data_IF_816130815456
#
_entry.id   IF_816130815456
#
_cell.length_a   1.000
_cell.length_b   1.000
_cell.length_c   1.000
_cell.angle_alpha   90.00
_cell.angle_beta   90.00
_cell.angle_gamma   90.00
#
_symmetry.space_group_name_H-M   'P 1'
#
loop_
_entity.id
_entity.type
_entity.pdbx_description
1 polymer ?
#
# COMPACT_ATOMS: atom_id res chain seq x y z
N UNK A 1 -52.92 -75.51 -22.07
CA UNK A 1 -51.84 -76.06 -22.41
C UNK A 1 -50.90 -76.36 -23.56
N UNK A 2 -49.62 -75.74 -23.60
CA UNK A 2 -48.56 -76.62 -23.85
C UNK A 2 -48.45 -76.46 -25.49
N UNK A 3 -47.48 -76.29 -25.77
CA UNK A 3 -46.73 -76.98 -27.26
C UNK A 3 -45.65 -76.21 -27.84
N UNK A 4 -44.71 -75.26 -27.51
CA UNK A 4 -43.33 -75.18 -28.36
C UNK A 4 -42.95 -76.43 -28.39
N UNK A 5 -42.66 -76.81 -30.26
CA UNK A 5 -41.14 -76.89 -30.04
C UNK A 5 -40.05 -76.40 -30.83
N UNK A 6 -38.64 -76.42 -30.71
CA UNK A 6 -37.72 -76.13 -30.96
C UNK A 6 -37.64 -76.25 -32.58
N UNK A 7 -36.77 -75.65 -32.97
CA UNK A 7 -35.39 -76.24 -33.79
C UNK A 7 -34.31 -75.21 -34.50
N UNK A 8 -33.19 -74.80 -34.45
CA UNK A 8 -31.82 -74.15 -34.92
C UNK A 8 -31.80 -74.11 -36.14
N UNK A 9 -30.47 -72.62 -36.75
CA UNK A 9 -29.51 -72.25 -36.61
C UNK A 9 -29.33 -71.06 -37.47
N UNK A 10 -28.24 -70.19 -37.65
CA UNK A 10 -27.11 -70.19 -37.19
C UNK A 10 -26.40 -68.52 -36.79
N UNK A 11 -25.53 -68.55 -36.13
CA UNK A 11 -24.30 -67.29 -35.66
C UNK A 11 -24.50 -65.98 -36.19
N UNK A 12 -23.72 -64.99 -35.87
CA UNK A 12 -23.01 -64.53 -36.07
C UNK A 12 -22.34 -63.16 -35.05
N UNK A 13 -21.01 -63.56 -34.53
CA UNK A 13 -20.27 -62.51 -33.56
C UNK A 13 -20.71 -61.39 -33.08
N UNK A 14 -20.61 -61.26 -31.99
CA UNK A 14 -19.95 -60.16 -31.25
C UNK A 14 -19.94 -58.98 -31.91
N UNK A 15 -19.88 -57.64 -31.16
CA UNK A 15 -19.20 -56.12 -30.08
C UNK A 15 -19.74 -55.88 -29.44
N UNK A 16 -19.37 -56.22 -28.03
CA UNK A 16 -19.55 -55.71 -26.82
C UNK A 16 -19.04 -54.63 -26.36
N UNK A 17 -19.47 -53.33 -26.71
CA UNK A 17 -18.63 -52.19 -26.54
C UNK A 17 -19.77 -51.08 -25.55
N UNK A 18 -20.24 -51.99 -24.34
CA UNK A 18 -21.29 -51.16 -23.35
C UNK A 18 -20.14 -50.18 -22.72
N UNK A 19 -19.70 -49.57 -22.29
CA UNK A 19 -19.23 -48.91 -21.33
C UNK A 19 -19.92 -48.63 -19.90
N UNK A 20 -19.47 -49.43 -19.20
CA UNK A 20 -19.86 -49.31 -18.21
C UNK A 20 -20.15 -47.89 -17.27
N UNK A 21 -21.23 -47.39 -16.77
CA UNK A 21 -21.20 -45.77 -16.79
C UNK A 21 -20.48 -45.91 -15.24
N UNK A 22 -19.54 -44.60 -15.20
CA UNK A 22 -18.95 -45.10 -13.77
C UNK A 22 -19.95 -44.64 -12.59
N UNK A 23 -20.24 -45.28 -11.48
CA UNK A 23 -21.07 -45.57 -10.14
C UNK A 23 -21.41 -43.84 -9.45
N UNK A 24 -20.32 -43.57 -9.49
CA UNK A 24 -19.63 -42.16 -9.38
C UNK A 24 -20.04 -41.12 -9.92
N UNK A 25 -20.30 -41.04 -11.25
CA UNK A 25 -20.53 -40.04 -11.82
C UNK A 25 -22.20 -39.30 -11.89
N UNK A 26 -21.34 -37.62 -11.20
CA UNK A 26 -22.71 -37.03 -10.38
C UNK A 26 -23.55 -36.54 -11.54
N UNK A 27 -24.73 -36.27 -11.92
CA UNK A 27 -25.51 -35.92 -13.17
C UNK A 27 -24.91 -34.27 -13.33
N UNK A 28 -24.75 -33.98 -14.49
CA UNK A 28 -24.63 -32.35 -14.96
C UNK A 28 -25.58 -31.30 -14.07
N UNK A 29 -26.01 -31.43 -13.91
CA UNK A 29 -27.46 -30.33 -13.14
C UNK A 29 -26.84 -30.17 -11.56
N UNK A 30 -25.70 -31.18 -11.41
CA UNK A 30 -25.63 -30.91 -9.81
C UNK A 30 -23.84 -31.05 -10.01
N UNK A 31 -23.58 -30.72 -11.08
CA UNK A 31 -22.11 -30.45 -11.53
C UNK A 31 -21.65 -28.74 -10.56
N UNK A 32 -21.12 -28.38 -9.78
CA UNK A 32 -20.37 -27.45 -9.67
C UNK A 32 -19.19 -26.65 -10.75
N UNK A 33 -19.89 -25.27 -11.20
CA UNK A 33 -18.61 -25.12 -11.86
C UNK A 33 -16.97 -25.21 -11.48
N UNK A 34 -16.31 -25.94 -12.29
CA UNK A 34 -14.84 -26.14 -11.96
C UNK A 34 -14.40 -24.65 -12.64
N UNK A 35 -13.84 -23.96 -11.17
CA UNK A 35 -12.79 -22.76 -11.60
C UNK A 35 -13.95 -21.55 -11.57
N UNK A 36 -13.77 -20.12 -10.43
CA UNK A 36 -14.44 -18.97 -11.11
C UNK A 36 -14.15 -18.73 -12.48
N UNK A 37 -14.67 -17.93 -13.36
CA UNK A 37 -14.07 -17.48 -14.57
C UNK A 37 -13.55 -15.81 -14.01
N UNK A 38 -13.06 -15.67 -13.47
CA UNK A 38 -12.61 -14.56 -12.54
C UNK A 38 -11.62 -15.18 -11.67
N UNK A 39 -10.66 -14.56 -11.48
CA UNK A 39 -9.51 -14.32 -10.30
C UNK A 39 -9.65 -13.47 -9.34
N UNK A 40 -11.02 -13.11 -9.68
CA UNK A 40 -11.58 -11.96 -8.12
C UNK A 40 -12.40 -13.14 -7.04
N UNK A 41 -10.97 -12.87 -5.99
CA UNK A 41 -11.78 -13.29 -4.87
C UNK A 41 -13.24 -12.80 -4.19
N UNK A 42 -14.00 -13.97 -4.01
CA UNK A 42 -15.11 -13.22 -4.00
C UNK A 42 -15.29 -12.04 -2.27
N UNK A 43 -14.53 -12.15 -1.37
CA UNK A 43 -14.62 -11.43 -0.65
C UNK A 43 -13.69 -10.31 -0.96
N UNK A 44 -13.65 -9.98 -1.83
CA UNK A 44 -12.66 -8.64 -2.81
C UNK A 44 -13.82 -7.62 -2.94
N UNK A 45 -14.80 -7.83 -2.64
CA UNK A 45 -16.17 -6.78 -3.12
C UNK A 45 -16.59 -6.46 -1.75
N UNK A 46 -15.99 -6.92 -0.74
CA UNK A 46 -16.25 -6.37 0.23
C UNK A 46 -14.96 -5.38 1.21
N UNK A 47 -14.30 -5.12 0.13
CA UNK A 47 -13.30 -3.96 0.31
C UNK A 47 -13.58 -2.63 0.28
N UNK A 48 -14.24 -1.74 1.10
CA UNK A 48 -14.38 -0.30 0.74
C UNK A 48 -13.31 0.37 0.28
N UNK A 49 -12.07 -0.60 0.17
CA UNK A 49 -10.87 0.32 -0.35
C UNK A 49 -11.30 1.01 -2.14
N UNK A 50 -10.68 1.98 -2.06
CA UNK A 50 -11.27 2.94 -3.39
C UNK A 50 -9.51 2.59 -4.49
N UNK A 51 -8.84 1.71 -3.88
CA UNK A 51 -7.61 1.17 -4.74
C UNK A 51 -7.11 -0.16 -4.61
N UNK A 52 -6.79 -0.70 -5.51
CA UNK A 52 -6.29 -2.33 -6.12
C UNK A 52 -5.71 -2.65 -5.70
N UNK A 53 -4.10 -2.14 -5.13
CA UNK A 53 -3.21 -2.40 -4.01
C UNK A 53 -2.60 -1.69 -2.98
N UNK A 54 -1.92 -2.06 -1.99
CA UNK A 54 -0.87 -1.19 -1.64
C UNK A 54 -0.16 -0.77 -1.84
N UNK A 55 0.06 0.61 -1.47
CA UNK A 55 0.77 1.34 -2.34
C UNK A 55 1.70 2.80 -1.05
N UNK A 56 3.09 2.84 -1.79
CA UNK A 56 3.59 4.26 -1.03
C UNK A 56 2.78 5.46 -1.13
N UNK A 57 2.82 6.35 -0.58
CA UNK A 57 2.42 7.98 -0.24
C UNK A 57 3.78 8.79 0.05
N UNK A 58 4.15 9.60 -0.79
CA UNK A 58 4.97 10.57 0.09
C UNK A 58 4.40 11.65 -0.26
N UNK A 59 3.89 12.71 0.51
CA UNK A 59 3.69 13.88 0.66
C UNK A 59 4.33 14.86 1.45
N UNK A 60 4.07 16.20 1.42
CA UNK A 60 4.90 17.30 1.35
C UNK A 60 4.53 18.35 2.70
N UNK A 61 4.31 18.97 3.12
CA UNK A 61 3.45 20.68 3.48
C UNK A 61 4.11 21.94 3.39
N UNK A 62 3.78 22.12 2.20
CA UNK A 62 4.18 23.88 1.34
C UNK A 62 3.56 24.91 2.36
N UNK A 63 4.32 25.96 3.05
CA UNK A 63 3.87 26.95 3.48
C UNK A 63 2.33 27.89 2.27
N UNK A 64 3.10 27.68 1.29
CA UNK A 64 1.96 28.41 0.20
C UNK A 64 0.89 27.67 0.09
N UNK A 65 1.37 26.39 -0.80
CA UNK A 65 0.45 25.58 -0.98
C UNK A 65 -0.24 24.95 0.44
N UNK A 66 -0.37 24.06 1.05
CA UNK A 66 -0.47 23.59 1.98
C UNK A 66 0.18 22.14 1.90
N UNK A 67 -0.76 20.64 2.42
CA UNK A 67 -0.71 19.64 2.28
C UNK A 67 -0.35 19.32 0.76
N UNK A 68 0.35 18.54 0.71
CA UNK A 68 0.56 17.80 -1.33
C UNK A 68 1.11 16.59 -1.43
N UNK A 69 0.32 15.58 -2.14
CA UNK A 69 0.68 14.64 -2.69
C UNK A 69 2.19 14.45 -3.04
N UNK A 70 3.17 14.07 -3.52
CA UNK A 70 4.17 14.78 -4.49
C UNK A 70 4.49 13.16 -5.06
N UNK A 71 4.71 11.95 -4.92
CA UNK A 71 4.24 10.49 -5.75
C UNK A 71 4.32 9.21 -5.03
N UNK A 72 3.59 8.80 -5.86
CA UNK A 72 3.50 7.36 -5.08
C UNK A 72 4.52 5.92 -5.96
N UNK A 73 4.79 4.99 -5.01
CA UNK A 73 5.50 3.67 -5.50
C UNK A 73 4.44 2.28 -4.88
N UNK A 74 4.06 1.91 -6.10
CA UNK A 74 4.47 2.71 -7.72
C UNK A 74 3.73 3.48 -7.91
N UNK A 75 4.09 3.99 -9.16
CA UNK A 75 3.85 5.28 -10.20
C UNK A 75 2.95 5.10 -10.68
N UNK A 76 2.33 4.18 -10.38
CA UNK A 76 1.15 3.63 -11.58
C UNK A 76 -0.52 4.02 -11.10
N UNK A 77 -1.14 4.94 -11.66
CA UNK A 77 -2.21 5.41 -11.10
C UNK A 77 -3.42 4.61 -11.13
N UNK A 78 -3.34 3.65 -11.49
CA UNK A 78 -3.70 2.56 -11.63
C UNK A 78 -4.36 1.49 -10.37
N UNK A 79 -3.34 1.89 -9.78
CA UNK A 79 -2.60 1.11 -8.50
C UNK A 79 -4.26 2.02 -7.18
N UNK A 80 -4.08 3.06 -7.30
CA UNK A 80 -4.39 4.13 -6.51
C UNK A 80 -6.20 4.11 -6.90
N UNK A 81 -6.62 3.82 -8.21
CA UNK A 81 -7.84 2.97 -8.43
C UNK A 81 -8.48 4.75 -8.48
N UNK A 82 -9.63 5.24 -7.52
CA UNK A 82 -10.58 6.08 -7.11
C UNK A 82 -10.11 7.04 -5.73
N UNK A 83 -8.61 6.68 -5.11
CA UNK A 83 -8.38 6.88 -3.62
C UNK A 83 -8.02 8.61 -3.72
N UNK A 84 -8.80 9.01 -2.90
CA UNK A 84 -8.17 10.74 -3.12
C UNK A 84 -7.12 11.35 -2.74
N UNK A 85 -6.07 11.18 -3.31
CA UNK A 85 -4.67 11.63 -2.80
C UNK A 85 -4.56 12.50 -2.19
N UNK A 86 -5.32 13.51 -2.60
CA UNK A 86 -5.28 15.39 -1.70
C UNK A 86 -5.78 14.87 -0.73
N UNK A 87 -6.97 14.49 -0.36
CA UNK A 87 -7.59 14.51 0.58
C UNK A 87 -6.94 13.73 1.75
N UNK A 88 -6.34 12.27 1.23
CA UNK A 88 -4.97 12.25 2.39
C UNK A 88 -4.27 12.55 2.90
N UNK A 89 -3.37 13.36 1.78
CA UNK A 89 -2.28 13.74 2.05
C UNK A 89 -2.67 15.33 2.92
N UNK A 90 -3.53 15.79 2.97
CA UNK A 90 -3.96 16.58 4.19
C UNK A 90 -4.21 16.08 5.06
N UNK A 91 -4.90 14.39 5.16
CA UNK A 91 -5.09 14.13 6.35
C UNK A 91 -4.17 13.51 7.30
N UNK A 92 -3.28 12.63 6.57
CA UNK A 92 -1.83 12.91 7.18
C UNK A 92 -1.14 13.79 7.72
N UNK A 93 -1.09 14.58 7.07
CA UNK A 93 0.03 15.86 7.60
C UNK A 93 -0.91 16.77 8.48
N UNK A 94 -2.31 16.74 8.60
CA UNK A 94 -2.86 17.47 9.56
C UNK A 94 -3.21 16.88 11.74
N UNK A 95 -2.19 15.51 10.61
CA UNK A 95 -1.71 14.84 12.70
C UNK A 95 -1.22 15.96 13.34
N UNK A 96 -1.40 15.99 14.53
CA UNK A 96 -0.60 16.63 15.58
C UNK A 96 0.09 15.74 15.73
N UNK A 97 1.87 15.65 14.99
CA UNK A 97 3.00 14.47 15.48
C UNK A 97 3.94 15.74 16.06
N UNK A 98 3.78 15.84 17.58
CA UNK A 98 4.75 16.24 17.94
C UNK A 98 6.26 15.92 17.94
N UNK A 99 6.64 16.55 17.49
CA UNK A 99 8.40 16.56 16.52
C UNK A 99 8.81 17.47 18.36
N UNK A 100 9.50 16.37 18.96
CA UNK A 100 10.10 16.46 19.65
C UNK A 100 11.09 17.81 19.52
N UNK A 101 11.01 19.07 19.23
CA UNK A 101 12.07 19.89 18.74
C UNK A 101 12.48 20.04 20.79
N UNK A 102 13.52 19.51 20.78
CA UNK A 102 14.84 18.96 22.16
C UNK A 102 14.93 20.47 22.57
N UNK A 103 13.99 20.92 23.21
CA UNK A 103 13.88 22.39 23.93
C UNK A 103 15.54 22.65 23.86
N UNK A 104 16.50 23.75 23.92
CA UNK A 104 17.34 24.37 23.99
C UNK A 104 18.13 23.93 25.41
N UNK A 105 19.81 23.32 25.85
CA UNK A 105 19.81 23.59 26.97
C UNK A 105 19.98 25.33 27.23
N UNK A 106 19.90 25.41 28.49
CA UNK A 106 19.95 26.82 28.83
C UNK A 106 21.35 27.44 28.59
N UNK A 107 21.75 28.59 27.91
CA UNK A 107 22.95 28.68 28.11
C UNK A 107 23.71 28.98 26.51
N UNK A 108 23.32 28.10 25.33
CA UNK A 108 23.41 28.66 23.96
C UNK A 108 22.98 29.68 23.07
N UNK A 109 23.82 30.46 22.97
CA UNK A 109 23.45 31.94 22.33
C UNK A 109 23.21 31.46 20.95
N UNK A 110 23.62 30.17 20.07
CA UNK A 110 22.88 30.10 18.90
C UNK A 110 21.91 29.08 18.38
N UNK A 111 21.41 29.14 17.21
CA UNK A 111 20.26 28.01 17.20
C UNK A 111 20.88 27.04 16.71
N UNK A 112 21.23 26.08 17.52
CA UNK A 112 21.56 24.76 16.77
C UNK A 112 20.87 23.76 16.37
N UNK A 113 20.93 23.68 14.58
CA UNK A 113 19.81 22.85 14.05
C UNK A 113 20.24 21.83 14.99
N UNK A 114 19.03 21.40 15.91
CA UNK A 114 18.67 20.31 16.21
C UNK A 114 17.91 19.10 15.51
N UNK A 115 18.65 18.19 15.52
CA UNK A 115 18.11 16.81 14.99
C UNK A 115 16.67 16.27 15.61
N UNK A 116 15.76 16.56 14.71
CA UNK A 116 14.09 16.24 15.38
C UNK A 116 14.48 14.84 14.65
N UNK A 117 13.70 13.68 15.94
CA UNK A 117 13.78 12.77 15.87
C UNK A 117 12.39 12.47 15.05
N UNK A 118 12.28 11.13 13.72
CA UNK A 118 11.15 11.31 13.38
C UNK A 118 10.21 11.01 14.06
N UNK A 119 8.84 11.11 13.51
CA UNK A 119 7.59 10.85 14.55
C UNK A 119 6.99 9.75 13.70
N UNK A 120 6.27 8.40 13.88
CA UNK A 120 5.25 7.42 13.45
C UNK A 120 3.98 7.03 14.20
N UNK A 121 3.01 7.15 13.01
CA UNK A 121 1.48 6.85 13.74
C UNK A 121 1.35 5.76 12.81
N UNK A 122 0.41 5.21 13.22
CA UNK A 122 -0.72 4.52 12.58
C UNK A 122 -2.47 5.06 12.29
N UNK A 123 -2.85 4.96 11.33
CA UNK A 123 -4.05 5.79 11.06
C UNK A 123 -4.69 4.71 10.32
N UNK A 124 -6.06 5.01 10.47
CA UNK A 124 -7.59 4.52 9.56
C UNK A 124 -8.11 5.64 9.01
N UNK A 125 -8.49 5.23 7.92
CA UNK A 125 -9.84 6.64 6.74
C UNK A 125 -10.58 5.46 6.62
N UNK A 126 -11.44 5.51 7.15
CA UNK A 126 -13.13 5.16 7.05
C UNK A 126 -13.50 5.81 5.42
N UNK A 127 -13.50 6.71 4.84
CA UNK A 127 -13.45 7.39 3.83
C UNK A 127 -13.06 7.08 2.85
N UNK A 128 -11.88 6.57 2.76
CA UNK A 128 -11.25 5.73 1.59
C UNK A 128 -10.72 4.44 1.59
N UNK A 129 -11.59 3.80 3.01
CA UNK A 129 -11.35 2.40 3.16
C UNK A 129 -10.18 1.79 3.50
N UNK A 130 -9.11 2.82 3.63
CA UNK A 130 -7.91 2.38 4.21
C UNK A 130 -7.11 2.79 5.52
N UNK A 131 -6.12 1.65 5.86
CA UNK A 131 -5.50 2.28 7.05
C UNK A 131 -3.90 2.58 6.16
N UNK A 132 -3.32 2.91 7.28
CA UNK A 132 -1.49 3.65 6.89
C UNK A 132 -0.77 3.62 8.09
N UNK A 133 0.19 3.22 7.95
CA UNK A 133 1.67 3.82 8.77
C UNK A 133 2.52 4.72 7.78
N UNK A 134 2.62 5.93 8.91
CA UNK A 134 3.12 7.05 8.52
C UNK A 134 3.99 7.52 9.32
N UNK A 135 5.26 7.74 8.65
CA UNK A 135 6.48 7.97 9.08
C UNK A 135 6.67 9.24 8.65
N UNK A 136 6.55 10.35 9.61
CA UNK A 136 7.01 11.93 9.62
C UNK A 136 8.65 12.19 9.76
N UNK A 137 8.87 12.67 8.72
CA UNK A 137 10.16 13.53 8.75
C UNK A 137 10.28 14.64 8.28
N UNK A 138 11.39 15.98 8.68
CA UNK A 138 11.84 17.22 7.88
C UNK A 138 12.96 17.23 7.47
N UNK A 139 12.71 17.93 6.31
CA UNK A 139 14.46 17.99 5.14
C UNK A 139 14.04 19.71 5.68
N UNK A 140 15.69 19.95 5.20
CA UNK A 140 16.00 21.35 5.17
C UNK A 140 15.76 22.40 3.83
N UNK A 141 15.36 23.39 3.96
CA UNK A 141 14.73 24.11 2.91
C UNK A 141 15.23 25.60 2.85
N UNK A 142 16.24 25.99 2.88
CA UNK A 142 16.44 27.82 2.52
C UNK A 142 14.96 28.51 2.17
N UNK A 143 14.09 28.03 1.65
CA UNK A 143 12.99 28.92 1.22
C UNK A 143 11.79 28.95 1.47
N UNK A 144 11.53 27.84 2.76
CA UNK A 144 10.79 27.65 3.80
C UNK A 144 10.85 28.06 5.18
N UNK A 145 10.02 28.92 5.82
CA UNK A 145 10.28 29.72 7.03
C UNK A 145 10.51 28.68 7.99
N UNK A 146 11.23 29.61 9.29
CA UNK A 146 12.03 28.51 9.77
C UNK A 146 13.06 27.67 9.47
N UNK A 147 13.39 27.70 8.13
CA UNK A 147 14.40 26.68 7.10
C UNK A 147 14.19 25.13 6.82
N UNK A 148 12.97 24.40 7.04
CA UNK A 148 12.78 23.57 7.27
C UNK A 148 10.82 23.17 6.62
N UNK A 149 11.26 21.73 5.83
CA UNK A 149 9.63 21.96 5.12
C UNK A 149 9.48 20.12 5.52
N UNK A 150 7.90 20.37 6.08
CA UNK A 150 8.08 18.67 6.72
C UNK A 150 7.45 18.17 5.29
N UNK A 151 7.66 16.35 5.51
CA UNK A 151 7.52 15.80 4.78
C UNK A 151 6.92 14.23 5.44
N UNK A 152 6.37 13.67 4.70
CA UNK A 152 5.68 11.89 5.40
C UNK A 152 6.22 11.08 4.11
N UNK A 153 6.02 9.51 4.96
CA UNK A 153 5.98 8.60 3.96
C UNK A 153 5.01 7.62 4.83
N UNK A 154 4.12 7.41 3.47
CA UNK A 154 2.69 6.74 4.22
C UNK A 154 2.87 5.10 3.22
N UNK A 155 2.90 4.26 3.82
CA UNK A 155 2.18 2.48 3.51
C UNK A 155 0.87 2.83 3.31
N UNK A 156 -0.21 2.29 2.68
CA UNK A 156 -1.21 2.72 2.85
C UNK A 156 -1.63 1.11 2.00
N UNK A 157 -2.43 0.54 3.10
CA UNK A 157 -3.39 -0.93 2.86
C UNK A 157 -4.79 -0.62 2.90
N UNK A 158 -5.52 -2.17 2.54
CA UNK A 158 -6.86 -2.13 2.81
C UNK A 158 -7.24 -2.89 4.51
N UNK A 159 -6.06 -3.71 4.54
CA UNK A 159 -5.51 -4.53 5.83
C UNK A 159 -5.10 -4.10 6.75
N UNK A 160 -5.36 -3.28 7.78
CA UNK A 160 -4.83 -2.90 9.10
C UNK A 160 -3.67 -3.93 9.85
N UNK A 161 -4.55 -5.33 9.73
CA UNK A 161 -3.83 -6.59 10.06
C UNK A 161 -2.14 -6.44 10.01
N UNK A 162 -2.03 -6.64 8.11
CA UNK A 162 -1.22 -6.70 7.68
C UNK A 162 -0.16 -5.26 8.15
N UNK A 163 -0.47 -3.90 8.40
CA UNK A 163 0.35 -3.07 8.75
C UNK A 163 0.62 -3.36 9.99
N UNK A 164 -0.21 -3.55 11.34
CA UNK A 164 0.58 -4.17 12.40
C UNK A 164 1.22 -5.41 12.85
N UNK A 165 1.58 -6.53 11.84
CA UNK A 165 1.93 -7.50 11.55
C UNK A 165 3.74 -7.49 11.19
N UNK A 166 3.76 -6.43 10.01
CA UNK A 166 4.95 -6.08 9.47
C UNK A 166 5.53 -4.26 9.74
N UNK A 167 4.47 -3.93 11.52
CA UNK A 167 5.10 -2.87 11.60
C UNK A 167 6.77 -2.49 12.37
N UNK A 168 7.29 -3.73 12.83
CA UNK A 168 8.83 -3.26 12.53
C UNK A 168 9.38 -3.36 11.73
N UNK A 169 8.99 -4.16 10.24
CA UNK A 169 9.73 -4.22 8.99
C UNK A 169 9.63 -2.67 8.49
N UNK A 170 8.31 -2.31 8.64
CA UNK A 170 7.87 -0.54 7.96
C UNK A 170 9.03 -0.11 8.73
N UNK A 171 8.74 0.01 10.06
CA UNK A 171 9.56 1.36 10.97
C UNK A 171 10.84 1.07 10.59
N UNK A 172 11.48 -0.15 10.65
CA UNK A 172 13.02 -0.08 9.97
C UNK A 172 13.37 0.15 8.62
N UNK A 173 12.35 -0.45 7.57
CA UNK A 173 12.87 0.52 6.24
C UNK A 173 12.35 1.67 6.11
N UNK A 174 11.81 1.87 6.66
CA UNK A 174 11.09 3.67 6.30
C UNK A 174 12.03 4.58 6.97
N UNK A 175 12.91 3.79 8.40
CA UNK A 175 14.02 4.79 8.91
C UNK A 175 15.32 4.51 7.90
N UNK A 176 15.34 3.59 7.43
CA UNK A 176 16.98 3.88 6.68
C UNK A 176 16.35 4.33 5.61
N UNK A 177 15.21 4.89 4.65
CA UNK A 177 14.98 5.83 4.13
C UNK A 177 14.89 7.03 4.14
N UNK A 178 14.55 7.07 5.51
CA UNK A 178 14.21 8.93 5.86
C UNK A 178 15.95 9.50 6.31
N UNK A 179 16.39 8.71 7.08
CA UNK A 179 18.06 8.97 6.87
C UNK A 179 19.02 9.07 5.39
N UNK A 180 18.86 8.14 4.85
CA UNK A 180 18.85 8.39 3.09
C UNK A 180 18.55 9.57 2.91
N UNK A 181 17.93 10.09 2.95
CA UNK A 181 16.83 11.39 2.31
C UNK A 181 17.54 12.44 3.11
N UNK A 182 17.19 12.38 4.22
CA UNK A 182 18.25 13.74 5.06
C UNK A 182 19.72 13.86 5.00
N UNK A 183 20.58 13.01 4.84
CA UNK A 183 21.61 12.51 4.60
C UNK A 183 21.90 13.19 3.01
N UNK A 184 21.04 13.07 2.26
CA UNK A 184 21.12 13.91 0.65
C UNK A 184 20.52 14.94 0.82
N UNK A 185 19.32 15.52 1.96
CA UNK A 185 19.07 17.19 2.12
C UNK A 185 20.23 17.99 2.41
N UNK A 186 20.94 16.94 3.45
CA UNK A 186 21.48 18.26 4.57
C UNK A 186 23.22 17.97 2.94
N UNK A 187 23.18 17.26 2.78
CA UNK A 187 24.59 18.00 1.45
C UNK A 187 24.00 18.84 0.66
N UNK A 188 22.89 18.71 -0.13
CA UNK A 188 22.63 19.83 -0.75
C UNK A 188 22.10 21.18 -0.45
N UNK A 189 21.42 21.26 1.23
CA UNK A 189 21.09 22.77 1.86
C UNK A 189 22.88 23.48 2.13
N UNK A 190 23.34 22.45 2.22
CA UNK A 190 25.06 22.89 3.07
C UNK A 190 26.01 23.65 1.71
N UNK A 191 25.74 22.95 0.63
CA UNK A 191 26.19 23.22 -0.45
C UNK A 191 25.43 24.52 -0.91
N UNK A 192 23.96 24.84 -1.11
CA UNK A 192 23.07 25.71 -1.29
C UNK A 192 23.86 27.14 -0.46
N UNK A 193 23.81 27.14 0.87
CA UNK A 193 24.08 27.72 1.88
C UNK A 193 25.58 28.61 1.67
N UNK A 194 26.27 27.85 0.82
CA UNK A 194 28.03 28.16 0.46
C UNK A 194 27.24 29.06 -0.32
N UNK A 195 26.49 28.56 -1.62
CA UNK A 195 26.54 29.77 -2.88
C UNK A 195 25.75 30.99 -2.13
N UNK A 196 24.62 31.11 -1.53
CA UNK A 196 24.38 32.22 -1.08
C UNK A 196 25.17 32.70 -0.07
N UNK A 197 26.27 32.33 0.65
CA UNK A 197 27.42 33.36 1.04
C UNK A 197 28.33 33.81 0.28
N UNK A 198 28.41 33.02 -0.79
CA UNK A 198 29.18 33.83 -1.63
C UNK A 198 28.80 34.57 -2.39
N UNK A 199 27.34 34.96 -2.71
CA UNK A 199 26.35 35.87 -3.03
C UNK A 199 26.30 37.12 -2.11
N UNK A 200 26.85 37.12 -1.00
CA UNK A 200 26.63 38.31 -0.33
C UNK A 200 28.31 38.62 -0.17
N UNK A 201 29.12 38.12 -0.67
CA UNK A 201 30.71 38.69 -0.16
C UNK A 201 31.26 39.05 -1.53
#
# INVERSE_FOLDING_TARGET
>A
MIGSPDVVAFTKEDDFGQADPDPWAIPEEFSVPLSPISDSNPWAKTSYAKFTKDFILISEFSEQVGPQPLLTIPEDPKVCGTFDLNYFSLRIMSVDYQASFVGHPPGSGYPRLSFVEDSRVVLGDSKEGAFAYVHHLTLYDLEARGFVRPFCMAYVSADERKIMLQFQELSLRFSQASECLKAGNRRAFAKELQRKLRDLE
#
